data_IF_385657892129
#
_entry.id   IF_385657892129
#
_cell.length_a   1.000
_cell.length_b   1.000
_cell.length_c   1.000
_cell.angle_alpha   90.00
_cell.angle_beta   90.00
_cell.angle_gamma   90.00
#
_symmetry.space_group_name_H-M   'P 1'
#
loop_
_entity.id
_entity.type
_entity.pdbx_description
1 polymer ?
#
# COMPACT_ATOMS: atom_id res chain seq x y z
N UNK A 1 -44.91 -55.37 28.80
CA UNK A 1 -45.30 -53.89 27.81
C UNK A 1 -44.36 -53.67 28.38
N UNK A 2 -43.08 -53.37 27.85
CA UNK A 2 -41.82 -52.50 28.74
C UNK A 2 -41.67 -51.68 27.28
N UNK A 3 -41.58 -49.99 27.55
CA UNK A 3 -41.21 -48.99 27.04
C UNK A 3 -39.98 -48.87 27.15
N UNK A 4 -39.49 -48.76 25.94
CA UNK A 4 -38.30 -48.27 25.22
C UNK A 4 -37.95 -47.13 25.59
N UNK A 5 -37.34 -46.25 26.19
CA UNK A 5 -36.61 -44.93 26.30
C UNK A 5 -35.41 -44.89 25.42
N UNK A 6 -35.52 -44.49 24.26
CA UNK A 6 -34.45 -43.74 22.86
C UNK A 6 -34.02 -42.89 23.42
N UNK A 7 -32.92 -42.60 24.02
CA UNK A 7 -31.91 -41.54 24.53
C UNK A 7 -31.38 -41.00 23.59
N UNK A 8 -31.83 -39.58 22.53
CA UNK A 8 -31.31 -39.01 21.39
C UNK A 8 -30.24 -38.19 22.48
N UNK A 9 -28.84 -38.61 21.66
CA UNK A 9 -27.79 -37.90 21.74
C UNK A 9 -27.66 -36.82 20.76
N UNK A 10 -28.00 -35.34 21.18
CA UNK A 10 -27.51 -34.34 19.95
C UNK A 10 -26.21 -34.37 20.13
N UNK A 11 -25.06 -34.82 19.27
CA UNK A 11 -24.16 -34.07 19.65
C UNK A 11 -23.64 -32.51 18.94
N UNK A 12 -24.04 -31.98 19.49
CA UNK A 12 -23.68 -30.37 19.36
C UNK A 12 -21.75 -30.15 18.58
N UNK A 13 -21.80 -30.26 17.64
CA UNK A 13 -20.60 -29.97 16.74
C UNK A 13 -20.70 -28.04 16.70
N UNK A 14 -19.73 -27.88 17.54
CA UNK A 14 -19.78 -26.26 18.18
C UNK A 14 -18.64 -25.82 16.90
N UNK A 15 -19.34 -25.39 15.64
CA UNK A 15 -18.42 -24.49 14.66
C UNK A 15 -17.55 -23.28 15.70
N UNK A 16 -16.27 -24.07 15.62
CA UNK A 16 -15.41 -22.76 16.51
C UNK A 16 -14.94 -21.81 15.33
N UNK A 17 -15.48 -20.70 14.57
CA UNK A 17 -15.07 -19.89 13.51
C UNK A 17 -13.43 -19.18 14.63
N UNK A 18 -12.61 -19.54 13.69
CA UNK A 18 -11.32 -19.10 13.98
C UNK A 18 -11.53 -17.74 13.25
N UNK A 19 -11.99 -16.40 13.99
CA UNK A 19 -11.40 -15.19 13.57
C UNK A 19 -9.85 -15.10 13.18
N UNK A 20 -9.55 -14.81 12.23
CA UNK A 20 -7.80 -14.55 12.14
C UNK A 20 -8.25 -12.91 12.42
N UNK A 21 -6.86 -12.93 13.33
CA UNK A 21 -6.97 -11.42 13.84
C UNK A 21 -5.56 -10.84 12.76
N UNK A 22 -6.45 -10.03 11.78
CA UNK A 22 -5.34 -9.02 10.70
C UNK A 22 -5.15 -8.35 11.33
N UNK A 23 -3.93 -7.61 11.43
CA UNK A 23 -3.01 -6.56 12.07
C UNK A 23 -3.45 -5.22 11.24
N UNK A 24 -4.29 -4.21 11.35
CA UNK A 24 -4.39 -3.02 10.59
C UNK A 24 -3.83 -1.85 11.24
N UNK A 25 -3.49 -1.24 10.56
CA UNK A 25 -2.97 0.24 10.21
C UNK A 25 -4.07 1.15 10.56
N UNK A 26 -4.10 1.82 11.53
CA UNK A 26 -5.34 2.86 11.76
C UNK A 26 -5.34 4.45 11.56
N UNK A 27 -3.77 4.56 10.83
CA UNK A 27 -3.41 5.60 10.80
C UNK A 27 -3.66 6.39 9.69
N UNK A 28 -4.20 7.07 9.31
CA UNK A 28 -4.50 7.95 8.15
C UNK A 28 -3.40 8.31 7.02
N UNK A 29 -3.13 8.29 5.60
CA UNK A 29 -2.17 8.77 5.05
C UNK A 29 -2.05 10.25 5.25
N UNK A 30 -1.22 10.46 4.99
CA UNK A 30 -1.25 11.75 5.44
C UNK A 30 0.10 12.41 3.92
N UNK A 31 0.14 13.38 3.32
CA UNK A 31 0.37 13.97 2.38
C UNK A 31 2.31 14.21 2.74
N UNK A 32 3.20 14.19 2.03
CA UNK A 32 4.43 14.78 2.50
C UNK A 32 4.81 15.84 1.98
N UNK A 33 4.99 16.92 2.71
CA UNK A 33 4.94 18.28 2.16
C UNK A 33 6.23 18.30 1.26
N UNK A 34 7.37 17.82 1.42
CA UNK A 34 8.33 17.62 0.70
C UNK A 34 8.34 16.96 -0.91
N UNK A 35 7.68 16.16 -0.91
CA UNK A 35 6.83 15.40 -1.81
C UNK A 35 6.21 16.70 -2.70
N UNK A 36 5.09 17.08 -2.02
CA UNK A 36 4.17 18.30 -2.64
C UNK A 36 5.13 19.46 -3.33
N UNK A 37 5.92 19.73 -2.69
CA UNK A 37 6.96 21.29 -3.37
C UNK A 37 8.05 20.34 -4.49
N UNK A 38 8.08 19.42 -4.38
CA UNK A 38 9.00 18.42 -5.33
C UNK A 38 7.97 18.61 -6.57
N UNK A 39 6.66 18.06 -6.58
CA UNK A 39 5.75 18.07 -7.73
C UNK A 39 5.57 19.51 -8.36
N UNK A 40 5.33 20.85 -7.33
CA UNK A 40 4.68 21.88 -7.38
C UNK A 40 6.02 22.94 -8.49
N UNK A 41 7.11 22.04 -7.83
CA UNK A 41 8.81 22.98 -8.80
C UNK A 41 8.60 22.42 -10.05
N UNK A 42 7.98 21.13 -10.31
CA UNK A 42 8.50 20.50 -11.64
C UNK A 42 6.81 20.87 -12.81
N UNK A 43 5.91 21.32 -11.90
CA UNK A 43 4.93 21.51 -12.71
C UNK A 43 5.18 22.98 -12.88
N UNK A 44 5.57 24.25 -12.31
CA UNK A 44 5.28 25.47 -12.66
C UNK A 44 5.47 26.13 -13.06
N UNK A 45 6.80 25.83 -14.01
CA UNK A 45 6.96 26.05 -15.40
C UNK A 45 5.47 26.17 -16.96
N UNK A 46 5.24 25.00 -16.36
CA UNK A 46 4.45 24.14 -17.81
C UNK A 46 2.66 24.83 -17.25
N UNK A 47 2.24 24.96 -16.05
CA UNK A 47 0.68 25.16 -15.80
C UNK A 47 -0.03 23.62 -16.27
N UNK A 48 0.98 22.92 -16.51
CA UNK A 48 0.20 21.69 -17.34
C UNK A 48 -0.95 20.86 -15.73
N UNK A 49 -1.85 20.13 -15.91
CA UNK A 49 -1.98 19.00 -14.78
C UNK A 49 -2.12 17.64 -15.48
N UNK A 50 -2.21 16.79 -14.26
CA UNK A 50 -2.09 15.48 -14.47
C UNK A 50 -3.66 14.56 -14.30
N UNK A 51 -3.79 13.40 -14.99
CA UNK A 51 -4.62 12.36 -13.89
C UNK A 51 -4.03 10.99 -13.27
N UNK A 52 -4.39 10.52 -12.30
CA UNK A 52 -3.55 9.31 -12.33
C UNK A 52 -4.77 8.17 -12.79
N UNK A 53 -4.32 7.16 -13.35
CA UNK A 53 -4.73 6.21 -13.74
C UNK A 53 -4.90 5.01 -13.37
N UNK A 54 -4.42 3.76 -13.86
CA UNK A 54 -4.31 2.63 -13.03
C UNK A 54 -3.34 2.68 -12.19
N UNK A 55 -3.47 1.63 -10.82
CA UNK A 55 -1.81 1.66 -9.86
C UNK A 55 -2.71 0.00 -9.52
N UNK A 56 -1.20 -1.04 -10.55
CA UNK A 56 -2.35 -2.32 -10.05
C UNK A 56 -0.92 -3.23 -9.57
N UNK A 57 -0.65 -4.75 -9.39
CA UNK A 57 -0.01 -5.30 -9.30
C UNK A 57 0.74 -6.18 -10.23
N UNK A 58 2.00 -6.04 -10.54
CA UNK A 58 2.70 -7.11 -11.00
C UNK A 58 1.60 -8.65 -10.94
N UNK A 59 2.35 -9.73 -11.86
CA UNK A 59 1.95 -11.11 -11.62
C UNK A 59 2.50 -11.67 -10.37
N UNK A 60 2.18 -12.16 -9.67
CA UNK A 60 2.49 -12.86 -8.36
C UNK A 60 3.01 -11.79 -7.24
N UNK A 61 2.82 -10.77 -7.59
CA UNK A 61 2.50 -9.42 -6.01
C UNK A 61 1.70 -9.57 -5.02
N UNK A 62 1.98 -10.03 -3.70
CA UNK A 62 0.55 -10.38 -2.88
C UNK A 62 0.08 -9.02 -2.47
N UNK A 63 -0.61 -8.64 -2.43
CA UNK A 63 -1.29 -7.73 -1.71
C UNK A 63 -1.76 -7.87 -0.28
N UNK A 64 -1.52 -9.02 0.43
CA UNK A 64 -1.89 -9.49 1.98
C UNK A 64 -1.03 -10.18 2.40
N UNK A 65 0.31 -9.54 2.42
CA UNK A 65 1.06 -10.69 2.94
C UNK A 65 0.99 -11.10 4.18
N UNK A 66 1.54 -12.37 4.84
CA UNK A 66 1.40 -13.01 5.93
C UNK A 66 2.62 -12.69 7.06
N UNK A 67 2.12 -12.00 8.33
CA UNK A 67 3.32 -11.53 8.94
C UNK A 67 2.98 -12.35 10.18
N UNK A 68 4.23 -13.30 10.18
CA UNK A 68 4.46 -14.64 11.18
C UNK A 68 3.41 -15.30 11.24
N UNK A 69 2.84 -15.65 12.62
CA UNK A 69 1.37 -16.28 12.52
C UNK A 69 0.17 -15.40 13.15
N UNK A 70 0.07 -14.07 12.84
CA UNK A 70 -0.40 -13.22 13.61
C UNK A 70 -1.58 -13.04 12.22
N UNK A 71 -1.64 -13.40 11.47
CA UNK A 71 -2.11 -13.12 9.96
C UNK A 71 -1.89 -12.29 9.07
N UNK A 72 -2.52 -11.94 7.96
CA UNK A 72 -2.16 -10.89 6.97
C UNK A 72 -1.77 -9.53 7.83
N UNK A 73 -1.16 -8.83 7.12
CA UNK A 73 -1.05 -7.20 7.37
C UNK A 73 -2.25 -6.17 6.32
N UNK A 74 -2.58 -5.83 6.72
CA UNK A 74 -4.13 -4.65 6.04
C UNK A 74 -3.50 -3.49 6.69
N UNK A 75 -3.04 -2.77 5.87
CA UNK A 75 -2.57 -1.46 5.29
C UNK A 75 -3.16 -0.22 5.96
N UNK A 76 -4.46 -0.43 5.65
CA UNK A 76 -5.84 0.20 5.69
C UNK A 76 -6.96 -0.77 5.87
N UNK A 77 -7.89 0.12 6.74
CA UNK A 77 -9.28 -0.62 6.79
C UNK A 77 -9.80 -0.81 5.60
N UNK A 78 -10.19 -2.01 4.75
CA UNK A 78 -11.09 -2.11 3.32
C UNK A 78 -10.36 -1.44 2.04
N UNK A 79 -8.92 -1.54 1.98
CA UNK A 79 -8.12 -1.22 1.03
C UNK A 79 -6.86 -2.20 0.91
N UNK A 80 -6.53 -2.17 -0.35
CA UNK A 80 -5.46 -2.59 -0.96
C UNK A 80 -4.38 -1.59 -0.72
N UNK A 81 -2.73 -2.49 -0.42
CA UNK A 81 -1.85 -1.83 -0.63
C UNK A 81 -1.84 -0.94 -2.12
N UNK A 82 -2.13 -1.37 -3.09
CA UNK A 82 -2.20 -0.42 -4.39
C UNK A 82 -2.99 0.25 -4.16
N UNK A 83 -4.32 0.37 -3.99
CA UNK A 83 -5.33 1.14 -3.79
C UNK A 83 -4.76 2.48 -2.47
N UNK A 84 -4.19 2.24 -1.65
CA UNK A 84 -3.46 2.58 -0.92
C UNK A 84 -2.52 3.75 -1.61
N UNK A 85 -1.69 3.24 -2.02
CA UNK A 85 -1.00 4.10 -2.96
C UNK A 85 -1.47 4.88 -4.12
N UNK A 86 -2.21 4.43 -4.29
CA UNK A 86 -2.99 5.41 -5.47
C UNK A 86 -3.61 6.11 -4.80
N UNK A 87 -4.65 6.08 -3.80
CA UNK A 87 -5.53 7.68 -2.82
C UNK A 87 -3.81 8.14 -2.39
N UNK A 88 -3.08 7.79 -2.12
CA UNK A 88 -1.37 8.19 -1.78
C UNK A 88 -1.01 9.27 -2.66
N UNK A 89 -0.85 8.97 -3.47
CA UNK A 89 -0.15 9.59 -5.39
C UNK A 89 -1.21 10.81 -5.16
N UNK A 90 -2.78 10.51 -5.54
CA UNK A 90 -3.54 11.58 -5.80
C UNK A 90 -3.85 12.32 -4.87
N UNK A 91 -3.26 12.27 -3.38
CA UNK A 91 -3.68 13.07 -2.45
C UNK A 91 -2.17 14.16 -2.43
N UNK A 92 -1.50 13.59 -2.83
CA UNK A 92 0.23 14.70 -3.12
C UNK A 92 0.02 15.39 -4.39
N UNK A 93 -1.23 14.68 -5.36
CA UNK A 93 -0.79 15.92 -6.70
C UNK A 93 -1.75 16.55 -6.46
N UNK A 94 -2.98 16.29 -6.00
CA UNK A 94 -4.11 17.54 -5.07
C UNK A 94 -3.51 18.61 -4.57
N UNK A 95 -2.67 18.30 -3.48
CA UNK A 95 -2.41 19.16 -2.40
C UNK A 95 -1.03 20.05 -3.20
N UNK A 96 -0.74 19.28 -3.90
CA UNK A 96 0.63 20.07 -5.13
C UNK A 96 -0.33 21.07 -6.18
N UNK A 97 -2.13 21.00 -6.19
CA UNK A 97 -2.28 21.71 -7.37
C UNK A 97 -2.70 21.21 -8.77
N UNK A 98 -2.14 20.33 -8.58
CA UNK A 98 -1.55 19.60 -10.47
C UNK A 98 -1.96 18.76 -10.42
N UNK A 99 -3.38 17.79 -9.74
CA UNK A 99 -4.44 16.63 -10.12
C UNK A 99 -5.81 17.53 -11.17
N UNK A 100 -5.98 16.60 -12.26
CA UNK A 100 -7.37 16.90 -12.86
C UNK A 100 -7.91 15.68 -13.12
N UNK A 101 -8.71 15.06 -13.20
CA UNK A 101 -9.19 14.13 -13.39
C UNK A 101 -9.40 13.57 -15.05
N UNK A 102 -9.39 14.53 -15.34
CA UNK A 102 -9.58 14.80 -17.03
C UNK A 102 -8.45 15.57 -17.72
N UNK A 103 -7.45 15.24 -17.30
CA UNK A 103 -6.20 15.69 -17.96
C UNK A 103 -6.17 14.99 -18.93
N UNK A 104 -4.98 15.56 -19.79
CA UNK A 104 -4.57 14.41 -21.18
C UNK A 104 -3.30 13.77 -20.90
N UNK A 105 -2.71 14.18 -19.73
CA UNK A 105 -1.28 13.32 -19.46
C UNK A 105 -2.00 12.30 -18.56
N UNK A 106 -1.93 11.06 -18.20
CA UNK A 106 -2.37 9.78 -16.98
C UNK A 106 -1.00 9.34 -17.09
N UNK A 107 -1.23 9.08 -15.19
CA UNK A 107 0.37 8.62 -14.85
C UNK A 107 -0.58 7.23 -13.94
N UNK A 108 0.43 5.92 -14.96
CA UNK A 108 -0.25 4.44 -14.32
C UNK A 108 1.05 4.18 -12.99
N UNK A 109 0.75 3.15 -12.76
CA UNK A 109 1.86 2.50 -12.02
C UNK A 109 1.79 1.29 -11.40
N UNK A 110 2.70 0.36 -11.67
CA UNK A 110 2.60 -0.84 -11.00
C UNK A 110 3.64 -1.45 -10.12
N UNK A 111 3.32 -1.84 -9.28
CA UNK A 111 3.30 -2.52 -7.57
C UNK A 111 4.26 -3.92 -8.54
N UNK A 112 5.48 -3.73 -8.50
CA UNK A 112 6.38 -5.03 -8.91
C UNK A 112 6.84 -5.70 -7.97
N UNK A 113 7.57 -5.30 -6.71
CA UNK A 113 7.60 -6.10 -5.41
C UNK A 113 7.20 -5.34 -4.74
N UNK A 114 6.25 -5.84 -3.20
CA UNK A 114 5.79 -5.51 -2.32
C UNK A 114 6.09 -6.45 -1.09
N UNK A 115 7.03 -6.15 -0.33
CA UNK A 115 7.53 -7.03 0.62
C UNK A 115 7.69 -6.85 2.09
N UNK A 116 7.99 -7.32 2.95
CA UNK A 116 8.40 -6.24 4.52
C UNK A 116 9.51 -7.91 5.24
N UNK A 117 9.96 -7.62 6.04
CA UNK A 117 10.88 -8.28 6.54
C UNK A 117 10.71 -7.82 8.15
N UNK A 118 9.54 -8.62 9.34
CA UNK A 118 8.96 -8.35 10.81
C UNK A 118 10.04 -8.91 11.49
N UNK A 119 11.44 -9.45 11.20
CA UNK A 119 12.41 -9.53 12.11
C UNK A 119 13.56 -8.43 11.76
N UNK A 120 14.74 -8.35 12.55
CA UNK A 120 15.74 -7.21 12.36
C UNK A 120 16.98 -7.85 11.40
N UNK A 121 17.41 -7.10 10.46
CA UNK A 121 16.83 -5.62 10.22
C UNK A 121 15.10 -5.65 9.64
N UNK A 122 14.29 -5.23 10.57
CA UNK A 122 12.62 -5.11 10.00
C UNK A 122 12.45 -3.78 9.25
N UNK A 123 12.24 -4.24 7.66
CA UNK A 123 12.07 -3.17 6.67
C UNK A 123 10.97 -3.56 5.38
N UNK A 124 10.02 -2.91 5.07
CA UNK A 124 9.85 -2.72 3.72
C UNK A 124 10.44 -2.62 2.32
N UNK A 125 9.88 -3.38 1.57
CA UNK A 125 10.70 -3.20 0.40
C UNK A 125 9.60 -3.08 -0.49
N UNK A 126 9.61 -1.92 -1.23
CA UNK A 126 8.38 -1.47 -2.13
C UNK A 126 9.28 -1.18 -3.90
N UNK A 127 8.95 -2.13 -4.81
CA UNK A 127 9.32 -1.39 -6.10
C UNK A 127 8.39 -1.02 -6.74
N UNK A 128 8.29 -0.16 -7.71
CA UNK A 128 7.22 0.17 -8.15
C UNK A 128 7.96 1.03 -9.75
N UNK A 129 7.14 0.70 -10.90
CA UNK A 129 7.34 0.94 -12.01
C UNK A 129 6.53 2.06 -12.47
N UNK A 130 6.48 3.58 -12.82
CA UNK A 130 5.45 4.42 -13.16
C UNK A 130 5.90 4.83 -14.68
N UNK A 131 4.47 5.15 -15.12
CA UNK A 131 4.81 5.35 -16.65
C UNK A 131 3.61 6.27 -16.92
N UNK A 132 3.62 6.70 -18.19
CA UNK A 132 2.07 7.53 -18.45
C UNK A 132 1.57 6.92 -20.39
N UNK A 133 0.50 7.78 -20.66
CA UNK A 133 0.32 7.67 -21.83
C UNK A 133 0.90 8.38 -22.70
N UNK A 134 2.67 8.53 -22.29
CA UNK A 134 2.89 9.31 -23.00
C UNK A 134 4.32 9.20 -23.22
N UNK A 135 4.77 8.37 -22.48
CA UNK A 135 6.21 7.72 -21.69
C UNK A 135 6.06 6.52 -21.00
N UNK A 136 7.06 5.66 -21.45
CA UNK A 136 7.09 4.22 -20.90
C UNK A 136 7.40 4.15 -19.65
N UNK A 137 8.18 5.21 -18.81
CA UNK A 137 8.82 5.64 -17.78
C UNK A 137 9.89 4.72 -17.37
N UNK A 138 10.08 4.86 -16.04
CA UNK A 138 10.65 4.19 -14.55
C UNK A 138 10.49 3.33 -13.67
N UNK A 139 11.53 2.55 -13.62
CA UNK A 139 11.04 2.40 -12.24
C UNK A 139 12.26 2.68 -10.73
N UNK A 140 11.38 2.73 -9.37
CA UNK A 140 12.36 2.99 -8.24
C UNK A 140 12.09 1.97 -7.13
N UNK A 141 12.61 2.09 -6.46
CA UNK A 141 13.06 1.01 -5.40
C UNK A 141 13.42 1.63 -4.13
N UNK A 142 12.60 1.04 -3.07
CA UNK A 142 13.23 1.28 -1.34
C UNK A 142 13.25 0.35 -0.68
N UNK A 143 14.29 0.68 0.63
CA UNK A 143 13.29 -0.01 1.29
C UNK A 143 13.58 0.87 2.44
N UNK A 144 12.31 0.49 3.27
CA UNK A 144 12.30 1.58 4.33
C UNK A 144 12.09 0.93 5.67
N UNK A 145 13.77 1.28 6.72
CA UNK A 145 13.64 0.21 7.85
C UNK A 145 12.29 1.15 8.60
N UNK A 146 12.21 0.10 9.71
CA UNK A 146 10.98 0.22 10.93
C UNK A 146 12.02 -0.38 11.99
N UNK A 147 11.32 -0.22 13.64
CA UNK A 147 11.22 -0.54 14.55
C UNK A 147 10.97 -2.10 14.59
N UNK A 148 11.58 -3.38 14.72
CA UNK A 148 10.55 -4.41 15.33
C UNK A 148 10.67 -4.85 16.76
N UNK A 149 9.82 -5.80 17.27
CA UNK A 149 9.28 -6.73 18.29
C UNK A 149 9.76 -7.79 18.33
N UNK A 150 10.33 -8.68 19.54
CA UNK A 150 9.87 -10.01 20.14
C UNK A 150 9.12 -10.87 19.55
N UNK A 151 7.62 -10.04 20.48
CA UNK A 151 6.45 -10.39 20.53
C UNK A 151 5.86 -10.16 18.92
N UNK A 152 5.03 -11.35 18.17
CA UNK A 152 4.57 -11.32 16.83
C UNK A 152 3.86 -10.14 16.67
N UNK A 153 2.68 -9.75 17.77
CA UNK A 153 1.72 -9.03 17.54
C UNK A 153 2.29 -7.21 17.40
N UNK A 154 3.07 -7.03 18.29
CA UNK A 154 3.73 -5.67 18.24
C UNK A 154 4.50 -5.45 17.22
N UNK A 155 5.02 -6.52 16.98
CA UNK A 155 6.17 -6.31 15.10
C UNK A 155 5.16 -6.44 14.30
N UNK A 156 3.63 -7.01 13.96
CA UNK A 156 2.83 -6.98 13.21
C UNK A 156 2.38 -5.97 12.86
N UNK A 157 2.14 -5.29 14.18
CA UNK A 157 1.63 -3.46 14.41
C UNK A 157 2.40 -2.89 13.61
N UNK A 158 4.05 -2.74 14.11
CA UNK A 158 5.09 -1.97 13.69
C UNK A 158 5.26 -2.37 11.99
N UNK A 159 4.61 -3.50 11.60
CA UNK A 159 5.06 -3.49 9.59
C UNK A 159 3.93 -3.08 9.36
N UNK A 160 2.75 -2.43 10.02
CA UNK A 160 0.99 -2.21 8.78
C UNK A 160 1.51 -0.67 9.41
N UNK A 161 1.88 -0.04 10.40
CA UNK A 161 2.08 1.39 11.34
C UNK A 161 3.25 2.01 9.71
N UNK A 162 4.37 1.32 9.39
CA UNK A 162 5.45 1.86 8.77
C UNK A 162 5.39 1.66 7.02
N UNK A 163 4.02 1.11 7.21
CA UNK A 163 3.72 1.27 5.46
C UNK A 163 3.15 2.83 5.10
N UNK A 164 2.45 3.41 5.65
CA UNK A 164 2.33 5.17 4.95
C UNK A 164 3.80 5.84 5.30
N UNK A 165 4.33 5.87 6.13
CA UNK A 165 6.01 6.56 5.66
C UNK A 165 6.62 5.84 4.25
N UNK A 166 6.62 4.48 4.28
CA UNK A 166 7.19 3.83 3.09
C UNK A 166 6.58 4.57 1.87
N UNK A 167 5.09 4.22 1.58
CA UNK A 167 4.86 4.79 0.61
C UNK A 167 5.53 6.52 0.18
N UNK A 168 5.46 7.56 1.56
CA UNK A 168 5.80 8.65 1.53
C UNK A 168 7.54 8.61 0.56
N UNK A 169 8.10 7.36 1.07
CA UNK A 169 9.31 7.52 0.57
C UNK A 169 9.23 7.21 -1.19
N UNK A 170 8.77 6.02 -0.95
CA UNK A 170 8.62 5.82 -2.44
C UNK A 170 8.24 6.92 -2.99
N UNK A 171 7.07 7.75 -2.68
CA UNK A 171 6.30 8.57 -4.22
C UNK A 171 7.29 9.66 -3.76
N UNK A 172 8.41 9.79 -2.63
CA UNK A 172 9.30 10.71 -2.88
C UNK A 172 10.30 10.45 -4.28
N UNK A 173 10.89 8.63 -4.16
CA UNK A 173 11.72 8.97 -5.21
C UNK A 173 11.09 8.67 -6.08
N UNK A 174 9.95 9.00 -6.43
CA UNK A 174 9.00 9.08 -8.31
C UNK A 174 8.94 10.08 -8.43
N UNK A 175 8.65 11.02 -7.17
CA UNK A 175 8.63 12.76 -7.83
C UNK A 175 9.76 13.26 -7.99
N UNK A 176 10.85 12.98 -7.14
CA UNK A 176 12.23 13.36 -7.24
C UNK A 176 13.20 13.07 -8.51
N UNK A 177 12.47 11.76 -9.35
CA UNK A 177 13.56 11.03 -10.27
C UNK A 177 13.55 11.70 -11.12
N UNK A 178 15.05 12.32 -11.83
CA UNK A 178 15.30 13.34 -13.38
C UNK A 178 13.55 12.90 -13.94
N UNK A 179 13.20 11.49 -14.76
CA UNK A 179 12.73 11.56 -15.69
C UNK A 179 11.31 11.73 -15.31
N UNK A 180 10.92 12.09 -14.08
CA UNK A 180 9.60 12.64 -13.48
C UNK A 180 8.91 13.36 -14.62
N UNK A 181 9.48 14.60 -14.93
CA UNK A 181 9.38 15.68 -15.64
C UNK A 181 9.30 15.51 -17.49
N UNK A 182 9.64 14.51 -17.92
CA UNK A 182 9.96 14.26 -18.61
C UNK A 182 8.22 13.10 -19.07
N UNK A 183 7.97 12.72 -17.71
CA UNK A 183 6.71 11.60 -17.98
C UNK A 183 5.45 12.71 -17.84
N UNK A 184 5.82 13.66 -17.49
CA UNK A 184 3.76 14.38 -17.29
C UNK A 184 4.21 15.75 -18.46
N UNK A 185 5.18 15.88 -19.52
CA UNK A 185 5.64 16.83 -20.66
C UNK A 185 4.87 15.77 -21.36
#
# INVERSE_FOLDING_TARGET
MKLNKVIFWIMGASIVTIFGCATTNSIPYKASTSNVIAIQQIFQESGKKVSLGSVITAPGVKESPMCRLNGPIKVSPGKSPTQYIKDAFQEELFMAQVYSPNAPVSINCRVDALSFSSVSPANWKLIMTVSSNKSEGYTVSIEYPFSTSWDAYSACKNVADAFGPAVQELLKQVVTHPQFKSLVN
#
